data_IF_913770889860
#
_entry.id   IF_913770889860
#
_cell.length_a   1.000
_cell.length_b   1.000
_cell.length_c   1.000
_cell.angle_alpha   90.00
_cell.angle_beta   90.00
_cell.angle_gamma   90.00
#
_symmetry.space_group_name_H-M   'P 1'
#
loop_
_entity.id
_entity.type
_entity.pdbx_description
1 polymer ?
#
# COMPACT_ATOMS: atom_id res chain seq x y z
N UNK A 1 1.17 14.24 -33.21
CA UNK A 1 1.66 13.31 -32.78
C UNK A 1 2.04 12.24 -32.06
N UNK A 2 2.30 12.22 -30.86
CA UNK A 2 1.68 10.82 -29.70
C UNK A 2 2.15 10.03 -30.53
N UNK A 3 2.85 8.83 -29.65
CA UNK A 3 2.93 8.14 -28.36
C UNK A 3 4.67 7.43 -28.19
N UNK A 4 4.80 7.54 -26.32
CA UNK A 4 5.55 6.40 -25.67
C UNK A 4 6.69 5.25 -26.24
N UNK A 5 7.52 5.96 -25.23
CA UNK A 5 8.34 4.99 -24.91
C UNK A 5 9.10 5.10 -23.60
N UNK A 6 8.26 4.86 -22.60
CA UNK A 6 8.82 4.82 -21.19
C UNK A 6 8.21 3.30 -19.96
N UNK A 7 8.01 2.57 -21.25
CA UNK A 7 7.73 1.32 -20.22
C UNK A 7 9.09 0.09 -20.28
N UNK A 8 10.23 0.95 -19.83
CA UNK A 8 11.41 0.40 -19.28
C UNK A 8 12.10 -0.10 -17.91
N UNK A 9 11.09 0.59 -17.20
CA UNK A 9 11.55 0.63 -15.86
C UNK A 9 10.83 -0.11 -15.20
N UNK A 10 9.37 -0.72 -15.22
CA UNK A 10 8.88 -1.79 -14.66
C UNK A 10 9.01 -3.22 -14.57
N UNK A 11 10.21 -3.77 -15.66
CA UNK A 11 10.59 -5.10 -16.00
C UNK A 11 11.34 -5.54 -14.76
N UNK A 12 12.36 -4.61 -14.68
CA UNK A 12 13.12 -4.39 -13.38
C UNK A 12 13.09 -4.91 -12.11
N UNK A 13 12.11 -4.51 -11.58
CA UNK A 13 11.26 -4.62 -10.21
C UNK A 13 10.92 -6.46 -10.07
N UNK A 14 10.52 -6.99 -11.04
CA UNK A 14 9.78 -8.15 -11.29
C UNK A 14 10.70 -9.33 -10.52
N UNK A 15 12.01 -9.08 -11.12
CA UNK A 15 12.85 -10.26 -10.60
C UNK A 15 13.39 -10.70 -9.34
N UNK A 16 12.87 -9.78 -8.13
CA UNK A 16 13.74 -10.01 -7.04
C UNK A 16 12.20 -10.93 -5.92
N UNK A 17 11.27 -10.98 -6.83
CA UNK A 17 9.82 -11.65 -6.37
C UNK A 17 10.31 -12.93 -6.03
N UNK A 18 10.95 -14.08 -6.56
CA UNK A 18 10.21 -15.20 -6.67
C UNK A 18 11.54 -16.04 -5.95
N UNK A 19 12.22 -15.19 -4.81
CA UNK A 19 12.98 -16.14 -3.74
C UNK A 19 12.07 -16.68 -2.85
N UNK A 20 10.87 -17.61 -2.86
CA UNK A 20 10.71 -18.42 -1.90
C UNK A 20 10.54 -17.55 -0.22
N UNK A 21 9.10 -17.51 0.07
CA UNK A 21 7.90 -17.17 1.19
C UNK A 21 8.77 -16.04 2.36
N UNK A 22 10.02 -15.47 2.40
CA UNK A 22 10.45 -14.12 2.26
C UNK A 22 9.21 -12.84 1.88
N UNK A 23 10.57 -13.23 0.62
CA UNK A 23 9.94 -12.10 -0.69
C UNK A 23 8.52 -12.10 -0.68
N UNK A 24 7.57 -12.80 -0.27
CA UNK A 24 6.24 -12.57 -0.44
C UNK A 24 5.31 -11.61 -0.15
N UNK A 25 5.68 -11.08 1.57
CA UNK A 25 5.52 -10.25 1.89
C UNK A 25 6.35 -8.93 1.52
N UNK A 26 7.64 -8.50 1.73
CA UNK A 26 8.07 -7.76 1.24
C UNK A 26 7.97 -6.89 -0.05
N UNK A 27 7.63 -8.16 -1.04
CA UNK A 27 7.46 -7.69 -2.44
C UNK A 27 5.67 -7.33 -2.46
N UNK A 28 5.02 -8.00 -1.65
CA UNK A 28 3.72 -7.09 -1.38
C UNK A 28 3.42 -5.90 -1.07
N UNK A 29 4.14 -5.36 0.44
CA UNK A 29 4.52 -4.57 1.03
C UNK A 29 4.94 -3.07 -0.28
N UNK A 30 5.89 -3.45 -1.23
CA UNK A 30 6.48 -3.13 -2.48
C UNK A 30 5.25 -2.61 -2.80
N UNK A 31 4.77 -3.32 -3.66
CA UNK A 31 3.46 -3.47 -4.64
C UNK A 31 2.53 -2.28 -4.35
N UNK A 32 2.26 -2.54 -2.98
CA UNK A 32 0.95 -1.70 -2.02
C UNK A 32 1.70 -0.46 -2.29
N UNK A 33 2.58 -0.30 -1.72
CA UNK A 33 3.44 1.19 -1.63
C UNK A 33 3.56 1.83 -2.92
N UNK A 34 3.59 1.29 -4.29
CA UNK A 34 3.14 1.20 -5.55
C UNK A 34 2.10 2.07 -5.68
N UNK A 35 1.21 1.28 -5.45
CA UNK A 35 -0.35 1.77 -5.42
C UNK A 35 -0.61 2.76 -4.53
N UNK A 36 -0.85 2.60 -3.57
CA UNK A 36 -0.67 3.80 -2.76
C UNK A 36 -0.07 4.97 -2.83
N UNK A 37 1.24 4.63 -3.77
CA UNK A 37 2.02 6.56 -4.18
C UNK A 37 2.40 6.66 -3.28
N UNK A 38 3.44 7.85 -3.63
CA UNK A 38 4.33 8.41 -2.32
C UNK A 38 3.85 9.13 -1.10
N UNK A 39 4.54 8.77 -0.41
CA UNK A 39 4.20 9.55 1.07
C UNK A 39 3.58 10.92 0.61
N UNK A 40 2.45 11.39 1.08
CA UNK A 40 2.03 12.52 1.64
C UNK A 40 3.02 13.50 2.35
N UNK A 41 3.45 14.82 1.70
CA UNK A 41 4.11 15.73 2.52
C UNK A 41 3.03 15.94 4.31
N UNK A 42 4.64 16.66 4.55
CA UNK A 42 4.16 16.70 6.12
C UNK A 42 2.72 17.57 6.40
N UNK A 43 1.35 17.12 7.06
CA UNK A 43 0.47 18.09 7.16
C UNK A 43 -0.72 17.37 5.98
N UNK A 44 -0.41 17.02 4.97
CA UNK A 44 -1.41 16.44 3.84
C UNK A 44 -1.68 15.30 4.40
N UNK A 45 -3.24 15.16 3.98
CA UNK A 45 -4.08 14.05 4.13
C UNK A 45 -3.33 12.84 2.93
N UNK A 46 -2.91 11.62 3.01
CA UNK A 46 -2.93 10.48 2.08
C UNK A 46 -3.74 10.00 1.39
N UNK A 47 -3.55 9.59 0.30
CA UNK A 47 -4.70 8.75 -1.09
C UNK A 47 -5.60 8.12 0.06
N UNK A 48 -5.09 6.89 0.88
CA UNK A 48 -6.09 6.34 1.74
C UNK A 48 -6.68 7.20 2.49
N UNK A 49 -6.29 8.20 3.27
CA UNK A 49 -7.18 9.11 4.25
C UNK A 49 -8.00 10.25 3.80
N UNK A 50 -7.98 10.07 2.47
CA UNK A 50 -8.69 11.01 1.83
C UNK A 50 -10.17 10.12 1.05
N UNK A 51 -9.59 8.81 0.81
CA UNK A 51 -10.56 8.19 0.38
C UNK A 51 -11.18 7.29 1.51
N UNK A 52 -10.73 7.17 2.82
CA UNK A 52 -11.15 6.60 3.90
C UNK A 52 -12.35 7.63 4.56
N UNK A 53 -11.58 8.87 4.41
CA UNK A 53 -12.45 10.41 4.81
C UNK A 53 -13.94 9.86 3.83
N UNK A 54 -14.11 9.86 2.04
CA UNK A 54 -14.58 9.96 1.68
C UNK A 54 -15.98 8.46 1.94
N UNK A 55 -15.32 7.98 2.57
CA UNK A 55 -16.53 6.14 2.48
C UNK A 55 -16.47 6.64 4.38
N UNK A 56 -15.93 7.21 5.27
CA UNK A 56 -16.48 7.41 6.80
C UNK A 56 -15.60 6.42 7.10
N UNK A 57 -14.44 6.21 6.72
CA UNK A 57 -13.47 5.06 7.33
C UNK A 57 -12.10 5.94 7.77
N UNK A 58 -12.19 7.08 8.31
CA UNK A 58 -10.90 7.32 8.35
C UNK A 58 -10.56 7.06 9.98
N UNK A 59 -11.14 7.16 10.73
CA UNK A 59 -10.91 6.84 12.05
C UNK A 59 -10.09 5.32 12.40
N UNK A 60 -10.64 4.15 11.40
CA UNK A 60 -10.25 3.25 11.30
C UNK A 60 -8.54 3.00 10.70
N UNK A 61 -8.25 4.10 9.54
CA UNK A 61 -7.01 4.21 9.52
C UNK A 61 -6.39 5.23 10.29
N UNK A 62 -6.46 5.63 10.85
CA UNK A 62 -5.83 6.72 11.82
C UNK A 62 -5.45 5.62 13.37
N UNK A 63 -6.66 4.85 13.81
CA UNK A 63 -6.09 3.35 14.38
C UNK A 63 -5.10 3.03 14.35
N UNK A 64 -5.17 2.33 12.78
CA UNK A 64 -3.87 1.75 12.26
C UNK A 64 -2.79 2.40 12.08
N UNK A 65 -2.68 3.88 12.17
CA UNK A 65 -1.42 4.73 12.06
C UNK A 65 -0.92 4.24 13.71
N UNK A 66 -1.74 4.29 14.68
CA UNK A 66 -1.05 4.30 16.09
C UNK A 66 -0.77 2.85 16.31
N UNK A 67 -1.67 1.79 16.10
CA UNK A 67 -1.61 0.68 16.58
C UNK A 67 -0.28 0.01 16.51
N UNK A 68 0.82 -0.82 17.51
CA UNK A 68 1.83 -1.47 17.34
C UNK A 68 1.50 -2.70 16.40
N UNK A 69 0.49 -3.37 16.59
CA UNK A 69 -0.06 -4.90 15.92
C UNK A 69 -0.80 -4.61 15.35
N UNK A 70 -2.06 -3.79 14.26
CA UNK A 70 -2.70 -3.66 14.07
C UNK A 70 -4.08 -5.06 13.47
N UNK A 71 -5.21 -4.74 13.44
CA UNK A 71 -5.90 -5.99 13.39
C UNK A 71 -5.68 -6.54 11.21
N UNK A 72 -6.19 -7.03 10.81
CA UNK A 72 -5.88 -7.23 9.77
C UNK A 72 -7.25 -6.74 9.16
N UNK A 73 -7.17 -5.93 8.10
CA UNK A 73 -8.31 -5.62 7.45
C UNK A 73 -9.82 -6.31 7.32
N UNK A 74 -10.81 -6.33 6.98
CA UNK A 74 -11.70 -6.75 6.24
C UNK A 74 -12.13 -6.52 5.03
N UNK A 75 -12.50 -7.68 4.00
CA UNK A 75 -12.72 -7.64 2.91
C UNK A 75 -13.62 -6.34 2.44
N UNK A 76 -14.51 -6.16 2.98
CA UNK A 76 -14.84 -5.38 2.62
C UNK A 76 -14.72 -3.56 2.79
N UNK A 77 -13.66 -3.32 3.56
CA UNK A 77 -12.91 -2.17 4.04
C UNK A 77 -11.82 -2.08 2.94
N UNK A 78 -11.50 -3.28 2.37
CA UNK A 78 -10.22 -2.82 1.28
C UNK A 78 -10.89 -2.83 -0.18
N UNK A 79 -12.13 -3.37 -0.29
CA UNK A 79 -13.13 -2.92 -1.09
C UNK A 79 -13.35 -1.74 -1.14
N UNK A 80 -13.75 -0.69 -0.04
CA UNK A 80 -14.04 0.62 0.32
C UNK A 80 -13.07 1.49 -0.29
N UNK A 81 -11.83 1.18 0.23
CA UNK A 81 -10.46 1.81 0.21
C UNK A 81 -9.90 1.93 -1.23
N UNK A 82 -9.52 0.34 -1.56
CA UNK A 82 -9.23 0.13 -3.31
C UNK A 82 -10.08 0.30 -4.18
N UNK A 83 -9.93 0.10 -5.47
CA UNK A 83 -10.93 0.14 -6.75
C UNK A 83 -10.36 -1.47 -7.19
N UNK A 84 -11.02 -2.16 -7.77
CA UNK A 84 -11.07 -3.41 -7.73
C UNK A 84 -10.11 -3.48 -9.05
N UNK A 85 -9.74 -2.19 -10.24
CA UNK A 85 -8.72 -2.34 -11.17
C UNK A 85 -7.52 -2.22 -10.08
N UNK A 86 -7.05 -1.76 -8.84
CA UNK A 86 -5.72 -1.57 -8.24
C UNK A 86 -5.87 -2.90 -7.09
N UNK A 87 -7.41 -3.72 -6.83
CA UNK A 87 -6.61 -5.06 -6.23
C UNK A 87 -6.54 -6.09 -7.14
N UNK A 88 -6.92 -6.12 -8.76
CA UNK A 88 -6.49 -7.13 -9.88
C UNK A 88 -5.12 -6.52 -10.02
N UNK A 89 -4.35 -5.07 -10.08
CA UNK A 89 -3.09 -5.01 -10.71
C UNK A 89 -2.28 -5.58 -9.63
N UNK A 90 -2.80 -5.57 -8.24
CA UNK A 90 -2.10 -5.90 -6.71
C UNK A 90 -1.60 -7.62 -7.25
N UNK A 91 -2.93 -8.20 -7.79
CA UNK A 91 -2.87 -9.50 -7.99
C UNK A 91 -2.27 -9.95 -8.69
N UNK A 92 -2.04 -8.91 -10.27
CA UNK A 92 -1.18 -9.73 -11.25
C UNK A 92 0.40 -8.95 -11.31
N UNK A 93 0.33 -7.86 -9.99
CA UNK A 93 1.69 -7.67 -9.68
C UNK A 93 2.77 -8.90 -8.68
N UNK A 94 1.93 -9.19 -7.92
CA UNK A 94 2.31 -10.19 -6.68
C UNK A 94 2.42 -11.46 -7.66
N UNK A 95 1.78 -11.97 -8.58
CA UNK A 95 1.82 -13.11 -9.48
C UNK A 95 0.70 -13.99 -8.06
N UNK A 96 0.00 -13.74 -7.49
CA UNK A 96 -0.69 -14.01 -6.26
C UNK A 96 -2.08 -14.41 -7.04
N UNK A 97 -2.91 -15.49 -6.83
CA UNK A 97 -4.55 -15.48 -7.27
C UNK A 97 -5.29 -14.47 -6.63
N UNK A 98 -6.18 -14.10 -7.12
CA UNK A 98 -7.12 -13.35 -6.28
C UNK A 98 -7.72 -13.27 -5.14
N UNK A 99 -8.02 -15.00 -4.81
CA UNK A 99 -8.04 -14.58 -3.07
C UNK A 99 -6.76 -14.64 -2.33
N UNK A 100 -5.52 -15.02 -2.81
CA UNK A 100 -4.38 -15.22 -1.69
C UNK A 100 -3.94 -13.50 -2.13
N UNK A 101 -4.14 -13.07 -3.03
CA UNK A 101 -4.17 -11.66 -3.20
C UNK A 101 -4.76 -10.85 -2.01
N UNK A 102 -6.51 -11.39 -1.78
CA UNK A 102 -6.96 -10.19 -1.12
C UNK A 102 -6.62 -10.64 0.74
N UNK A 103 -6.29 -11.88 0.81
CA UNK A 103 -5.75 -12.49 1.92
C UNK A 103 -5.01 -11.49 2.75
N UNK A 104 -3.85 -11.73 1.80
CA UNK A 104 -2.09 -10.86 1.79
C UNK A 104 -2.49 -9.20 1.81
N UNK A 105 -3.44 -8.71 0.96
CA UNK A 105 -4.03 -7.38 1.16
C UNK A 105 -4.43 -7.25 3.14
N UNK A 106 -5.16 -7.89 3.04
CA UNK A 106 -6.19 -7.79 4.26
C UNK A 106 -5.09 -7.64 5.60
N UNK A 107 -3.92 -8.72 5.62
CA UNK A 107 -2.23 -8.30 5.99
C UNK A 107 -1.67 -7.56 6.25
N UNK A 108 -1.63 -6.87 5.06
CA UNK A 108 -0.36 -6.18 4.93
C UNK A 108 -0.97 -4.43 5.00
N UNK A 109 -2.24 -4.49 4.54
CA UNK A 109 -2.37 -3.30 4.38
C UNK A 109 -2.30 -2.08 5.44
N UNK A 110 -3.05 -2.52 6.98
CA UNK A 110 -2.63 -1.93 7.91
C UNK A 110 -1.48 -2.07 8.82
N UNK A 111 -0.33 -2.74 8.76
CA UNK A 111 0.91 -2.89 8.49
C UNK A 111 1.87 -1.48 7.75
N UNK A 112 1.00 -1.48 6.30
CA UNK A 112 1.83 -0.77 5.86
C UNK A 112 1.60 0.63 5.75
N UNK A 113 0.12 0.85 6.38
CA UNK A 113 -0.75 2.30 6.99
C UNK A 113 0.33 2.72 8.36
N UNK A 114 1.07 1.71 8.85
CA UNK A 114 1.65 2.22 10.36
C UNK A 114 3.06 2.63 9.81
N UNK A 115 3.66 1.65 8.59
CA UNK A 115 5.06 1.83 8.63
C UNK A 115 4.99 3.45 7.77
N UNK A 116 3.90 3.53 7.21
CA UNK A 116 4.12 4.88 6.38
C UNK A 116 3.93 6.46 7.52
N UNK A 117 3.45 5.70 8.12
CA UNK A 117 2.85 6.55 9.61
C UNK A 117 4.27 7.36 10.44
N UNK A 118 5.40 6.13 10.61
CA UNK A 118 6.41 6.06 11.12
C UNK A 118 7.03 7.15 10.25
N UNK A 119 7.86 6.61 8.97
CA UNK A 119 8.60 7.00 8.03
C UNK A 119 8.01 8.51 7.90
N UNK A 120 6.89 9.24 7.56
CA UNK A 120 6.41 10.27 7.86
C UNK A 120 6.50 11.05 9.20
N UNK A 121 6.78 10.70 10.13
CA UNK A 121 6.79 11.38 11.38
C UNK A 121 8.42 11.59 11.32
N UNK A 122 9.34 10.18 10.89
CA UNK A 122 10.84 10.49 10.92
C UNK A 122 11.30 11.67 9.97
N UNK A 123 10.65 11.60 8.74
CA UNK A 123 11.39 12.41 7.84
C UNK A 123 10.85 13.89 8.47
N UNK A 124 9.66 14.03 9.46
CA UNK A 124 9.43 15.54 9.70
C UNK A 124 10.68 15.34 11.18
N UNK A 125 11.29 14.35 11.32
CA UNK A 125 12.35 15.37 12.11
C UNK A 125 13.64 15.16 11.78
N UNK A 126 14.33 14.81 10.54
CA UNK A 126 15.30 15.23 10.15
C UNK A 126 15.34 16.10 9.53
N UNK A 127 14.16 16.74 8.86
CA UNK A 127 14.38 18.03 8.68
C UNK A 127 14.42 19.58 9.16
N UNK A 128 14.80 19.16 10.25
CA UNK A 128 15.31 19.83 11.23
C UNK A 128 16.40 19.74 11.64
N UNK A 129 17.62 20.14 11.02
CA UNK A 129 19.47 20.54 11.32
C UNK A 129 19.79 21.14 10.00
#
# INVERSE_FOLDING_TARGET
>A
MKITRNVSDLTTRIGDFLTGALGDRSGAMSVLNDILGPLPAPGHPSMLEQRAEAVGMLPLIRAWQEQDNPEPAEESTVHALFRPVEIDRFSTQTGLSGMAAMKILREVLPLTVRHRALSARADSQTNIH
#
